data_IF_926896510178
#
_entry.id   IF_926896510178
#
_cell.length_a   1.000
_cell.length_b   1.000
_cell.length_c   1.000
_cell.angle_alpha   90.00
_cell.angle_beta   90.00
_cell.angle_gamma   90.00
#
_symmetry.space_group_name_H-M   'P 1'
#
loop_
_entity.id
_entity.type
_entity.pdbx_description
1 polymer ?
#
# COMPACT_ATOMS: atom_id res chain seq x y z
N UNK A 1 -4.49 -73.46 51.85
CA UNK A 1 -3.33 -73.92 51.16
C UNK A 1 -4.43 -74.30 49.31
N UNK A 2 -3.69 -74.00 48.34
CA UNK A 2 -2.91 -73.56 47.10
C UNK A 2 -3.49 -73.04 46.26
N UNK A 3 -2.28 -71.57 45.92
CA UNK A 3 -2.23 -71.60 44.28
C UNK A 3 -3.29 -71.09 43.45
N UNK A 4 -3.04 -70.19 42.21
CA UNK A 4 -2.00 -69.51 41.77
C UNK A 4 -2.68 -68.73 40.82
N UNK A 5 -2.87 -67.08 40.34
CA UNK A 5 -1.59 -66.49 39.88
C UNK A 5 -1.69 -66.53 38.29
N UNK A 6 -1.99 -64.56 37.88
CA UNK A 6 -1.01 -64.45 36.71
C UNK A 6 -2.79 -63.91 35.49
N UNK A 7 -2.52 -62.26 35.18
CA UNK A 7 -1.62 -61.79 34.70
C UNK A 7 -1.96 -60.07 34.72
N UNK A 8 -1.33 -59.54 34.98
CA UNK A 8 -1.63 -58.07 34.91
C UNK A 8 -1.05 -57.34 33.43
N UNK A 9 -1.79 -56.80 33.49
CA UNK A 9 -1.68 -55.69 31.78
C UNK A 9 -1.79 -54.75 32.17
N UNK A 10 -0.70 -53.62 32.26
CA UNK A 10 -0.38 -52.07 32.52
C UNK A 10 -0.55 -51.70 31.00
N UNK A 11 -1.86 -50.99 30.49
CA UNK A 11 -2.02 -50.21 29.02
C UNK A 11 -1.80 -48.57 29.50
N UNK A 12 -0.07 -48.64 28.63
CA UNK A 12 0.43 -47.39 28.73
C UNK A 12 -0.32 -46.77 27.49
N UNK A 13 -0.67 -45.57 28.35
CA UNK A 13 -1.38 -44.19 27.51
C UNK A 13 -0.23 -43.52 26.83
N UNK A 14 -0.37 -43.48 25.41
CA UNK A 14 0.74 -42.57 25.66
C UNK A 14 0.52 -41.00 24.43
N UNK A 15 0.07 -40.27 25.87
CA UNK A 15 0.02 -38.42 25.24
C UNK A 15 1.08 -38.13 24.11
N UNK A 16 0.77 -38.33 22.64
CA UNK A 16 1.24 -37.55 21.63
C UNK A 16 1.19 -36.00 21.92
N UNK A 17 2.39 -35.47 22.22
CA UNK A 17 2.27 -33.87 21.76
C UNK A 17 2.04 -34.13 19.83
N UNK A 18 0.82 -33.50 19.66
CA UNK A 18 0.64 -32.71 18.60
C UNK A 18 1.40 -31.31 18.20
N UNK A 19 2.75 -31.35 18.12
CA UNK A 19 3.49 -30.07 17.73
C UNK A 19 2.86 -29.16 16.58
N UNK A 20 1.87 -28.62 16.93
CA UNK A 20 1.34 -27.30 15.85
C UNK A 20 2.79 -26.83 15.30
N UNK A 21 2.73 -27.24 13.53
CA UNK A 21 3.60 -26.83 12.95
C UNK A 21 3.57 -25.69 12.40
N UNK A 22 3.97 -24.36 13.35
CA UNK A 22 4.00 -23.31 12.43
C UNK A 22 3.84 -23.03 11.39
N UNK A 23 2.71 -23.14 10.26
CA UNK A 23 3.07 -23.34 8.51
C UNK A 23 4.20 -21.63 8.27
N UNK A 24 5.27 -22.13 7.55
CA UNK A 24 5.85 -21.01 7.29
C UNK A 24 5.16 -19.56 6.88
N UNK A 25 6.06 -18.15 7.53
CA UNK A 25 5.49 -16.96 7.18
C UNK A 25 5.03 -17.03 5.35
N UNK A 26 3.75 -16.98 4.88
CA UNK A 26 3.14 -16.56 3.38
C UNK A 26 4.67 -15.13 2.95
N UNK A 27 5.18 -15.65 2.05
CA UNK A 27 5.84 -14.46 1.41
C UNK A 27 5.17 -13.45 1.09
N UNK A 28 5.73 -12.16 1.93
CA UNK A 28 4.85 -10.83 1.55
C UNK A 28 4.34 -11.12 -0.07
N UNK A 29 3.27 -10.56 -0.24
CA UNK A 29 2.68 -10.14 -1.74
C UNK A 29 3.48 -9.23 -2.44
N UNK A 30 3.78 -9.47 -3.94
CA UNK A 30 4.35 -8.74 -4.82
C UNK A 30 4.02 -7.06 -4.60
N UNK A 31 4.83 -6.07 -3.93
CA UNK A 31 4.60 -4.97 -4.18
C UNK A 31 3.53 -4.43 -4.92
N UNK A 32 2.71 -3.12 -5.22
CA UNK A 32 2.22 -2.37 -6.43
C UNK A 32 3.52 -1.42 -5.89
N UNK A 33 3.90 -0.61 -7.60
CA UNK A 33 4.22 0.67 -7.86
C UNK A 33 3.62 1.50 -6.90
N UNK A 34 4.14 2.21 -5.87
CA UNK A 34 3.93 3.39 -5.19
C UNK A 34 4.37 5.39 -5.26
N UNK A 35 4.68 5.90 -4.54
CA UNK A 35 4.97 7.20 -4.59
C UNK A 35 6.41 7.23 -5.38
N UNK A 36 6.87 7.50 -5.79
CA UNK A 36 8.08 8.15 -6.49
C UNK A 36 8.84 8.84 -5.54
N UNK A 37 10.22 8.35 -5.82
CA UNK A 37 11.07 8.68 -4.57
C UNK A 37 11.42 10.47 -4.77
N UNK A 38 10.89 10.95 -5.77
CA UNK A 38 11.43 12.17 -5.55
C UNK A 38 9.78 12.84 -5.57
N UNK A 39 8.73 12.39 -5.19
CA UNK A 39 7.40 13.16 -4.69
C UNK A 39 6.89 12.48 -3.73
N UNK A 40 6.77 12.69 -2.65
CA UNK A 40 6.60 12.48 -1.35
C UNK A 40 4.72 12.59 -1.28
N UNK A 41 3.99 11.77 -0.99
CA UNK A 41 2.37 11.99 -0.95
C UNK A 41 2.02 13.42 -0.68
N UNK A 42 1.10 13.92 -1.11
CA UNK A 42 0.32 14.97 -0.61
C UNK A 42 -0.68 14.87 0.18
N UNK A 43 -0.66 15.58 1.54
CA UNK A 43 -2.21 15.82 2.06
C UNK A 43 -2.49 16.76 2.14
N UNK A 44 -3.76 17.70 1.03
CA UNK A 44 -3.76 19.16 1.10
C UNK A 44 -4.77 19.16 2.22
N UNK A 45 -4.93 20.20 3.30
CA UNK A 45 -6.12 20.76 3.90
C UNK A 45 -5.85 20.11 5.20
N UNK A 46 -4.93 19.28 5.29
CA UNK A 46 -4.58 17.79 6.79
C UNK A 46 -4.69 19.14 7.84
N UNK A 47 -4.64 18.46 8.89
CA UNK A 47 -4.30 18.88 10.35
C UNK A 47 -3.22 17.90 11.04
N UNK A 48 -2.41 18.54 11.95
CA UNK A 48 -1.71 17.35 12.52
C UNK A 48 -2.61 17.52 14.18
N UNK A 49 -2.89 15.70 14.58
CA UNK A 49 -4.18 15.60 15.34
C UNK A 49 -3.62 13.95 15.71
N UNK A 50 -4.22 13.42 16.52
CA UNK A 50 -4.15 11.81 17.04
C UNK A 50 -4.82 10.89 15.31
N UNK A 51 -4.04 9.90 15.36
CA UNK A 51 -4.39 8.95 14.47
C UNK A 51 -6.00 8.34 15.13
N UNK A 52 -6.91 8.37 13.96
CA UNK A 52 -8.33 7.67 14.17
C UNK A 52 -7.72 6.37 15.09
N UNK A 53 -8.67 5.81 16.05
CA UNK A 53 -8.44 4.26 16.44
C UNK A 53 -8.36 3.23 15.68
N UNK A 54 -9.57 3.27 14.51
CA UNK A 54 -9.60 2.05 13.66
C UNK A 54 -8.35 1.69 12.87
N UNK A 55 -7.75 3.39 12.81
CA UNK A 55 -5.84 3.09 11.35
C UNK A 55 -4.73 2.78 12.83
N UNK A 56 -5.15 3.08 13.84
CA UNK A 56 -4.20 2.70 14.58
C UNK A 56 -4.05 0.74 15.03
N UNK A 57 -5.24 0.35 15.30
CA UNK A 57 -5.50 -0.85 15.09
C UNK A 57 -5.48 -1.60 13.64
N UNK A 58 -5.84 -1.36 12.70
CA UNK A 58 -5.40 -1.55 11.31
C UNK A 58 -3.66 -1.43 11.22
N UNK A 59 -3.21 -0.92 11.30
CA UNK A 59 -1.46 -0.58 10.98
C UNK A 59 -0.88 -1.72 11.88
N UNK A 60 -1.58 -1.60 13.67
CA UNK A 60 -0.96 -2.68 14.45
C UNK A 60 -1.19 -3.71 13.83
N UNK A 61 -2.21 -4.36 13.48
CA UNK A 61 -2.84 -5.55 13.06
C UNK A 61 -1.39 -6.28 11.72
N UNK A 62 -1.09 -5.26 11.08
CA UNK A 62 0.05 -5.96 9.67
C UNK A 62 1.23 -6.70 10.40
N UNK A 63 1.14 -7.74 9.59
CA UNK A 63 2.89 -8.20 9.57
C UNK A 63 3.59 -7.81 9.44
N UNK A 64 4.99 -7.60 10.21
CA UNK A 64 6.17 -6.87 10.00
C UNK A 64 7.00 -7.23 8.89
N UNK A 65 6.93 -8.12 8.51
CA UNK A 65 7.55 -8.56 6.96
C UNK A 65 6.77 -7.65 5.80
N UNK A 66 5.41 -7.91 6.04
CA UNK A 66 4.90 -7.30 5.20
C UNK A 66 4.77 -5.66 5.04
N UNK A 67 5.05 -4.93 5.92
CA UNK A 67 5.35 -3.27 6.60
C UNK A 67 6.95 -2.81 6.61
N UNK A 68 7.38 -3.51 6.65
CA UNK A 68 9.09 -3.78 7.09
C UNK A 68 9.22 -3.06 7.85
N UNK A 69 8.75 -2.69 9.47
CA UNK A 69 8.65 -1.98 10.05
C UNK A 69 8.03 -2.79 11.77
N UNK A 70 8.69 -3.05 13.00
CA UNK A 70 8.32 -3.76 13.78
C UNK A 70 7.11 -3.25 14.59
N UNK A 71 6.35 -3.51 15.19
CA UNK A 71 5.32 -3.37 15.96
C UNK A 71 5.05 -2.36 16.95
N UNK A 72 6.51 -2.50 17.35
CA UNK A 72 6.45 -1.27 18.40
C UNK A 72 6.85 0.07 17.89
N UNK A 73 7.49 0.15 16.83
CA UNK A 73 7.87 1.76 16.26
C UNK A 73 6.48 1.67 15.08
N UNK A 74 5.41 0.90 14.53
CA UNK A 74 4.61 1.17 14.35
C UNK A 74 3.80 2.11 15.65
N UNK A 75 3.06 1.61 16.76
CA UNK A 75 2.85 2.08 17.56
C UNK A 75 3.34 3.56 18.17
N UNK A 76 4.46 3.51 17.60
CA UNK A 76 5.33 4.77 18.34
C UNK A 76 4.73 5.75 17.56
N UNK A 77 4.99 5.65 16.00
CA UNK A 77 4.50 6.40 14.74
C UNK A 77 2.97 7.03 15.06
N UNK A 78 2.33 5.98 15.37
CA UNK A 78 0.83 6.28 15.40
C UNK A 78 0.24 6.96 17.41
N UNK A 79 1.21 7.01 17.79
CA UNK A 79 1.08 7.73 18.89
C UNK A 79 1.28 9.09 19.29
N UNK A 80 1.88 9.76 18.70
CA UNK A 80 1.87 10.89 18.21
C UNK A 80 1.01 12.00 17.65
N UNK A 81 1.47 12.60 17.16
CA UNK A 81 0.01 13.66 16.05
C UNK A 81 0.93 13.52 14.65
N UNK A 82 -0.25 13.13 13.44
CA UNK A 82 0.24 12.77 12.42
C UNK A 82 -1.10 13.78 11.48
N UNK A 83 -0.22 13.62 10.57
CA UNK A 83 -1.01 14.81 9.36
C UNK A 83 -2.30 14.18 8.83
N UNK A 84 -3.49 14.26 9.52
CA UNK A 84 -4.55 13.92 8.81
C UNK A 84 -5.16 14.94 8.32
N UNK A 85 -5.91 14.18 6.82
CA UNK A 85 -7.58 14.33 6.36
C UNK A 85 -8.42 13.52 6.82
N UNK A 86 -9.25 13.73 7.06
CA UNK A 86 -10.76 13.74 7.13
C UNK A 86 -11.61 14.03 5.89
N UNK A 87 -12.46 12.46 5.49
CA UNK A 87 -12.68 12.98 4.10
C UNK A 87 -14.25 12.02 4.45
N UNK A 88 -15.41 12.40 3.49
CA UNK A 88 -16.63 11.99 3.41
C UNK A 88 -16.51 10.31 3.05
N UNK A 89 -16.96 9.53 3.45
CA UNK A 89 -16.83 7.84 3.33
C UNK A 89 -18.56 7.50 2.68
N UNK A 90 -18.60 6.25 2.59
CA UNK A 90 -19.69 5.42 2.76
C UNK A 90 -20.69 5.46 4.00
N UNK A 91 -22.11 5.74 3.07
CA UNK A 91 -23.08 5.70 4.62
C UNK A 91 -22.61 6.52 5.78
N UNK A 92 -22.08 7.57 5.84
CA UNK A 92 -21.95 8.59 6.96
C UNK A 92 -20.91 8.92 7.95
N UNK A 93 -20.19 7.17 6.89
CA UNK A 93 -18.37 7.13 8.17
C UNK A 93 -17.35 8.04 7.37
N UNK A 94 -16.79 8.11 8.19
CA UNK A 94 -15.43 9.00 7.46
C UNK A 94 -14.64 8.11 6.78
N UNK A 95 -13.64 8.45 5.88
CA UNK A 95 -12.62 7.96 5.29
C UNK A 95 -11.15 9.22 5.78
N UNK A 96 -10.43 8.60 5.87
CA UNK A 96 -8.75 8.88 6.56
C UNK A 96 -7.67 9.07 5.28
N UNK A 97 -7.19 10.20 4.94
CA UNK A 97 -6.30 10.16 4.36
C UNK A 97 -4.74 10.75 5.45
N UNK A 98 -3.84 10.01 5.53
CA UNK A 98 -2.88 10.24 6.85
C UNK A 98 -1.08 10.22 6.20
N UNK A 99 -0.99 11.16 6.33
CA UNK A 99 0.82 11.59 6.20
C UNK A 99 1.44 11.22 7.34
N UNK A 100 2.60 10.91 7.69
CA UNK A 100 3.37 10.77 9.13
C UNK A 100 4.92 10.95 8.58
N UNK A 101 5.28 11.66 8.46
CA UNK A 101 7.48 11.68 8.88
C UNK A 101 7.89 12.24 10.03
N UNK A 102 8.08 10.95 10.73
CA UNK A 102 8.83 11.08 11.84
C UNK A 102 9.59 11.41 11.83
N UNK A 103 10.38 12.29 11.25
CA UNK A 103 12.00 12.92 11.14
C UNK A 103 12.33 11.98 9.64
N UNK A 104 13.57 12.02 9.17
CA UNK A 104 14.15 11.34 7.81
C UNK A 104 14.15 9.18 8.09
N UNK A 105 14.06 9.36 9.14
CA UNK A 105 14.11 7.81 9.14
C UNK A 105 12.79 6.95 8.95
N UNK A 106 11.91 7.92 9.35
CA UNK A 106 10.16 7.03 8.82
C UNK A 106 9.22 7.27 8.32
N UNK A 107 8.50 6.68 7.26
CA UNK A 107 7.41 7.50 7.09
C UNK A 107 6.51 6.36 6.88
N UNK A 108 5.17 7.31 6.69
CA UNK A 108 3.69 6.08 6.64
C UNK A 108 3.04 7.05 5.70
N UNK A 109 2.50 6.46 5.05
CA UNK A 109 1.08 7.31 3.90
C UNK A 109 0.12 5.86 4.20
N UNK A 110 -1.66 6.34 4.26
CA UNK A 110 -2.13 5.67 4.45
C UNK A 110 -3.76 6.32 3.91
N UNK A 111 -4.56 5.79 2.92
CA UNK A 111 -5.96 5.97 2.55
C UNK A 111 -6.48 5.25 2.86
N UNK A 112 -7.36 5.56 3.89
CA UNK A 112 -8.85 4.57 4.27
C UNK A 112 -10.10 4.49 3.38
N UNK A 113 -10.75 3.50 2.65
CA UNK A 113 -11.89 3.54 2.26
C UNK A 113 -13.34 2.81 2.82
N UNK A 114 -14.08 3.95 3.08
CA UNK A 114 -15.44 2.70 3.73
C UNK A 114 -16.38 2.18 2.64
N UNK A 115 -16.58 0.64 2.88
CA UNK A 115 -17.54 0.26 2.07
C UNK A 115 -18.80 0.49 1.87
N UNK A 116 -19.29 0.37 0.93
CA UNK A 116 -20.69 0.03 1.36
C UNK A 116 -21.48 -0.55 2.75
N UNK A 117 -21.31 -2.08 2.80
CA UNK A 117 -21.26 -2.66 3.92
C UNK A 117 -20.79 -1.92 5.08
N UNK A 118 -21.54 -1.89 6.14
CA UNK A 118 -20.63 -1.72 7.95
C UNK A 118 -19.95 -2.94 7.66
N UNK A 119 -18.46 -2.59 8.53
CA UNK A 119 -17.51 -3.24 8.68
C UNK A 119 -16.49 -3.81 7.50
N UNK A 120 -17.01 -3.54 5.95
CA UNK A 120 -15.71 -3.20 5.15
C UNK A 120 -15.29 -2.08 5.05
N UNK A 121 -13.74 -2.21 5.32
CA UNK A 121 -12.71 -0.77 5.17
C UNK A 121 -11.72 -1.20 4.09
N UNK A 122 -11.49 -0.61 2.97
CA UNK A 122 -10.04 -0.90 2.09
C UNK A 122 -9.15 0.03 2.54
N UNK A 123 -7.53 -0.80 2.73
CA UNK A 123 -6.79 0.43 3.05
C UNK A 123 -5.58 0.16 1.62
N UNK A 124 -5.40 1.68 1.48
CA UNK A 124 -3.92 1.98 0.77
C UNK A 124 -3.05 2.20 1.49
N UNK A 125 -1.81 1.78 1.69
CA UNK A 125 -0.70 1.63 2.78
C UNK A 125 0.96 1.66 1.62
N UNK A 126 1.93 2.65 2.36
CA UNK A 126 2.90 2.82 1.93
C UNK A 126 3.73 2.72 3.14
N UNK A 127 4.88 2.28 3.62
CA UNK A 127 5.69 2.20 4.74
C UNK A 127 7.27 2.72 4.15
N UNK A 128 7.98 3.46 4.82
CA UNK A 128 9.02 3.43 4.63
C UNK A 128 10.30 3.17 5.94
N UNK A 129 11.40 2.92 5.56
CA UNK A 129 12.46 2.97 6.49
C UNK A 129 13.48 2.84 6.11
N UNK A 130 14.41 3.89 6.48
CA UNK A 130 15.76 4.36 5.89
C UNK A 130 16.64 3.27 6.46
N UNK A 131 17.51 2.56 5.16
CA UNK A 131 18.56 1.49 5.75
C UNK A 131 19.24 1.67 6.85
N UNK A 132 19.85 2.76 6.83
CA UNK A 132 20.69 3.28 8.22
C UNK A 132 19.78 3.21 9.64
N UNK A 133 18.67 2.87 9.74
CA UNK A 133 18.01 2.39 10.71
C UNK A 133 17.56 1.67 11.07
N UNK A 134 17.88 0.36 10.43
CA UNK A 134 17.25 -1.32 10.08
C UNK A 134 17.53 -1.64 11.75
N UNK A 135 19.23 -1.42 11.51
CA UNK A 135 20.21 -1.97 12.67
C UNK A 135 19.31 -1.46 14.27
N UNK A 136 19.43 0.19 14.48
CA UNK A 136 18.79 0.71 15.61
C UNK A 136 17.02 0.14 15.94
N UNK A 137 16.21 -0.44 14.63
CA UNK A 137 15.18 -0.79 14.65
C UNK A 137 14.87 -2.31 15.00
N UNK A 138 15.82 -3.23 14.57
CA UNK A 138 15.79 -4.34 14.91
C UNK A 138 16.60 -4.45 16.34
N UNK A 139 17.35 -3.69 17.10
CA UNK A 139 17.73 -3.37 18.29
C UNK A 139 15.86 -3.49 19.52
N UNK A 140 15.16 -2.69 18.79
CA UNK A 140 14.20 -2.73 19.53
C UNK A 140 13.09 -3.52 19.31
N UNK A 141 13.13 -4.25 18.02
CA UNK A 141 11.78 -5.52 18.02
C UNK A 141 11.99 -6.69 18.78
N UNK A 142 12.82 -6.74 19.15
CA UNK A 142 12.74 -7.99 20.15
C UNK A 142 13.33 -9.33 19.28
N UNK A 143 12.01 -9.93 19.01
CA UNK A 143 11.89 -11.05 18.05
C UNK A 143 11.35 -10.95 16.77
N UNK A 144 10.81 -9.86 16.36
CA UNK A 144 10.93 -9.67 15.13
C UNK A 144 11.28 -9.57 14.04
N UNK A 145 11.50 -10.52 13.14
CA UNK A 145 12.26 -10.43 11.69
C UNK A 145 12.11 -9.20 10.69
N UNK A 146 13.25 -8.51 11.02
CA UNK A 146 13.41 -7.72 10.02
C UNK A 146 14.12 -7.76 8.58
N UNK A 147 14.47 -9.11 8.30
CA UNK A 147 15.34 -9.40 6.92
C UNK A 147 14.82 -9.03 5.81
N UNK A 148 13.58 -8.97 5.48
CA UNK A 148 12.81 -8.66 4.16
C UNK A 148 13.11 -7.31 4.43
N UNK A 149 13.40 -6.35 5.29
CA UNK A 149 13.77 -4.94 5.20
C UNK A 149 15.04 -4.66 4.52
N UNK A 150 16.24 -5.65 5.41
CA UNK A 150 17.76 -5.45 5.03
C UNK A 150 17.66 -6.23 3.00
N UNK A 151 16.90 -7.06 2.76
CA UNK A 151 17.03 -7.35 1.62
C UNK A 151 16.64 -6.77 1.20
N UNK A 152 15.52 -5.70 0.62
CA UNK A 152 15.16 -4.76 0.12
C UNK A 152 16.28 -3.43 0.09
N UNK A 153 16.88 -3.19 1.25
CA UNK A 153 18.33 -2.28 1.08
C UNK A 153 19.56 -2.82 0.61
N UNK A 154 19.40 -4.29 0.81
CA UNK A 154 21.15 -5.19 -0.11
C UNK A 154 20.78 -4.67 -1.29
N UNK A 155 19.66 -3.53 -1.96
CA UNK A 155 19.94 -3.76 -3.57
C UNK A 155 20.41 -2.21 -4.05
N UNK A 156 21.03 -1.82 -5.46
CA UNK A 156 22.08 -1.15 -5.11
C UNK A 156 21.62 0.21 -5.62
N UNK A 157 22.09 1.38 -4.53
CA UNK A 157 21.33 2.92 -4.46
C UNK A 157 20.42 2.40 -3.77
N UNK A 158 20.18 1.43 -2.69
CA UNK A 158 18.52 1.72 -1.70
C UNK A 158 19.02 2.42 -0.50
N UNK A 159 18.34 3.76 -0.85
CA UNK A 159 18.27 4.33 0.64
C UNK A 159 17.09 4.19 1.73
N UNK A 160 16.45 3.37 1.07
CA UNK A 160 14.79 3.29 2.03
C UNK A 160 14.62 1.27 1.84
N UNK A 161 14.34 0.83 2.84
CA UNK A 161 13.44 -0.35 2.87
C UNK A 161 12.08 0.01 2.47
N UNK A 162 11.55 -0.01 1.26
CA UNK A 162 9.70 0.30 0.88
C UNK A 162 9.49 -0.89 0.60
N UNK A 163 7.45 -0.66 1.35
CA UNK A 163 7.07 -1.57 1.15
C UNK A 163 6.63 -1.41 -0.41
N UNK A 164 6.77 -0.75 -0.81
CA UNK A 164 6.04 -0.34 -1.89
C UNK A 164 4.31 -0.26 -1.87
N UNK A 165 3.31 0.00 -2.94
CA UNK A 165 1.99 0.45 -2.22
C UNK A 165 0.96 -0.92 -1.96
N UNK A 166 0.75 -1.24 -1.07
CA UNK A 166 -0.07 -2.09 -0.59
C UNK A 166 -1.68 -2.01 -0.29
N UNK A 167 -2.30 -2.80 -0.67
CA UNK A 167 -3.31 -2.87 -0.65
C UNK A 167 -4.83 -3.45 0.04
N UNK A 168 -4.91 -3.60 0.92
CA UNK A 168 -5.51 -3.89 2.15
C UNK A 168 -7.18 -4.07 2.08
N UNK A 169 -7.46 -5.06 2.58
CA UNK A 169 -9.38 -4.98 2.89
C UNK A 169 -9.50 -5.81 4.03
N UNK A 170 -10.58 -5.01 5.19
CA UNK A 170 -11.01 -5.71 6.10
C UNK A 170 -12.43 -5.69 6.00
N UNK A 171 -13.02 -6.98 5.96
CA UNK A 171 -14.53 -7.57 6.46
C UNK A 171 -14.63 -7.90 7.90
N UNK A 172 -15.76 -7.44 7.90
CA UNK A 172 -16.51 -8.21 9.48
C UNK A 172 -15.52 -8.11 10.52
N UNK A 173 -15.04 -7.10 10.96
CA UNK A 173 -13.98 -7.35 11.74
C UNK A 173 -12.72 -8.87 11.79
N UNK A 174 -12.86 -9.08 10.57
CA UNK A 174 -11.55 -10.06 10.10
C UNK A 174 -9.84 -9.35 10.56
N UNK A 175 -9.04 -10.02 10.67
CA UNK A 175 -7.94 -10.11 10.63
C UNK A 175 -7.58 -9.13 9.09
N UNK A 176 -6.57 -8.18 8.99
CA UNK A 176 -6.49 -7.22 7.07
C UNK A 176 -6.11 -8.63 6.61
N UNK A 177 -6.67 -8.23 5.17
CA UNK A 177 -6.14 -9.18 3.76
C UNK A 177 -5.20 -8.68 3.25
N UNK A 178 -3.96 -8.87 2.96
CA UNK A 178 -3.43 -8.14 1.84
C UNK A 178 -4.09 -8.90 0.48
N UNK A 179 -4.23 -7.60 -0.06
CA UNK A 179 -5.33 -8.12 -1.40
C UNK A 179 -4.24 -7.53 -2.53
N UNK A 180 -2.88 -7.55 -2.38
CA UNK A 180 -2.24 -6.83 -3.28
C UNK A 180 -1.66 -7.33 -4.49
N UNK A 181 -1.63 -8.70 -4.09
CA UNK A 181 -1.03 -9.30 -5.46
C UNK A 181 -2.63 -10.34 -6.03
N UNK A 182 -3.41 -9.49 -5.68
CA UNK A 182 -4.71 -9.94 -6.62
C UNK A 182 -5.05 -9.00 -7.37
N UNK A 183 -4.62 -7.49 -7.56
CA UNK A 183 -4.59 -6.44 -8.41
C UNK A 183 -3.70 -6.30 -9.74
N UNK A 184 -4.18 -6.66 -10.85
CA UNK A 184 -3.26 -6.75 -12.17
C UNK A 184 -2.37 -5.55 -11.93
N UNK A 185 -1.07 -5.76 -12.21
CA UNK A 185 -0.03 -5.25 -12.10
C UNK A 185 0.00 -4.61 -13.71
N UNK A 186 0.45 -2.90 -13.10
CA UNK A 186 0.25 -1.96 -14.00
C UNK A 186 1.55 -2.11 -15.07
N UNK A 187 2.52 -2.78 -14.99
CA UNK A 187 3.13 -3.11 -16.19
C UNK A 187 3.08 -4.08 -16.84
N UNK A 188 1.68 -4.77 -16.94
CA UNK A 188 1.09 -5.44 -17.39
C UNK A 188 0.45 -4.57 -19.09
N UNK A 189 -0.32 -3.63 -18.42
CA UNK A 189 -0.51 -2.12 -19.00
C UNK A 189 -0.10 -1.51 -19.97
N UNK A 190 1.29 -1.06 -19.44
CA UNK A 190 2.76 -0.88 -20.54
C UNK A 190 3.34 -1.49 -21.39
N UNK A 191 3.68 -2.96 -20.29
CA UNK A 191 4.46 -3.78 -21.31
C UNK A 191 6.02 -3.61 -21.38
N UNK A 192 6.88 -4.71 -21.34
CA UNK A 192 8.53 -4.43 -20.98
C UNK A 192 9.00 -3.52 -21.76
N UNK A 193 8.64 -3.96 -23.03
CA UNK A 193 9.84 -3.09 -24.44
C UNK A 193 9.43 -1.67 -24.17
N UNK A 194 8.32 -0.97 -23.70
CA UNK A 194 7.47 0.25 -23.97
C UNK A 194 8.12 0.78 -22.43
N UNK A 195 8.35 -0.03 -21.41
CA UNK A 195 9.01 0.57 -20.37
C UNK A 195 10.58 1.08 -20.21
N UNK A 196 11.11 -0.20 -21.07
CA UNK A 196 12.60 0.03 -20.99
C UNK A 196 12.78 1.34 -21.84
N UNK A 197 11.93 1.44 -22.98
CA UNK A 197 12.23 2.81 -23.71
C UNK A 197 11.99 3.99 -23.42
N UNK A 198 11.09 3.72 -21.95
CA UNK A 198 10.55 5.00 -21.13
C UNK A 198 11.65 5.25 -20.39
N UNK A 199 12.23 4.35 -19.61
CA UNK A 199 13.46 4.23 -18.53
C UNK A 199 14.96 4.75 -19.67
N UNK A 200 15.28 4.30 -20.97
CA UNK A 200 16.38 5.03 -21.80
C UNK A 200 16.19 6.27 -22.07
N UNK A 201 15.17 6.76 -21.87
CA UNK A 201 14.61 8.26 -22.01
C UNK A 201 15.21 8.94 -20.72
N UNK A 202 15.11 8.65 -19.87
CA UNK A 202 15.01 9.10 -18.25
C UNK A 202 13.55 9.59 -17.31
N UNK A 203 12.97 8.72 -17.76
CA UNK A 203 11.84 8.91 -17.42
C UNK A 203 11.66 8.10 -16.19
N UNK A 204 11.24 8.34 -15.52
CA UNK A 204 10.57 7.68 -13.97
C UNK A 204 9.75 6.25 -14.12
N UNK A 205 9.91 5.27 -13.24
CA UNK A 205 9.50 4.11 -13.00
C UNK A 205 8.36 4.22 -12.91
N UNK A 206 7.19 3.67 -12.80
CA UNK A 206 5.67 3.59 -12.82
C UNK A 206 5.09 4.45 -11.39
N UNK A 207 4.34 4.83 -11.44
CA UNK A 207 4.41 5.37 -9.71
C UNK A 207 2.93 5.98 -9.47
N UNK A 208 2.90 6.37 -8.40
CA UNK A 208 1.13 6.75 -7.91
C UNK A 208 0.77 8.57 -8.29
N UNK A 209 -0.02 8.56 -9.18
CA UNK A 209 -0.58 9.70 -9.19
C UNK A 209 -1.66 10.07 -7.97
N UNK A 210 -1.13 10.48 -7.50
CA UNK A 210 -2.27 11.00 -6.06
C UNK A 210 -3.25 12.38 -6.25
N UNK A 211 -3.20 13.19 -6.62
CA UNK A 211 -3.31 14.04 -6.98
C UNK A 211 -4.73 14.56 -6.84
N UNK A 212 -5.97 13.65 -6.90
CA UNK A 212 -7.45 13.39 -6.52
C UNK A 212 -7.72 12.53 -5.73
N UNK A 213 -6.90 12.14 -4.50
CA UNK A 213 -7.07 10.96 -3.11
C UNK A 213 -7.48 11.44 -2.54
N UNK A 214 -7.76 12.83 -2.33
CA UNK A 214 -8.47 13.55 -1.37
C UNK A 214 -10.01 13.69 -1.71
N UNK A 215 -10.74 13.51 -2.95
CA UNK A 215 -11.70 13.93 -3.93
C UNK A 215 -12.71 12.54 -4.24
N UNK A 216 -11.63 11.61 -4.71
CA UNK A 216 -11.96 10.18 -5.21
C UNK A 216 -11.64 8.86 -4.84
N UNK A 217 -12.46 7.91 -4.62
CA UNK A 217 -11.98 6.84 -3.77
C UNK A 217 -10.80 6.08 -5.20
N UNK A 218 -10.26 6.66 -5.92
CA UNK A 218 -9.22 6.25 -7.16
C UNK A 218 -7.89 6.70 -7.70
N UNK A 219 -7.05 6.11 -7.20
CA UNK A 219 -5.69 6.76 -7.81
C UNK A 219 -5.38 6.52 -9.66
N UNK A 220 -4.56 6.96 -10.00
CA UNK A 220 -3.65 6.58 -11.30
C UNK A 220 -2.44 5.51 -10.99
N UNK A 221 -2.16 4.97 -11.72
CA UNK A 221 -0.45 4.75 -11.97
C UNK A 221 0.05 5.76 -13.39
N UNK A 222 1.16 6.38 -13.44
CA UNK A 222 1.46 7.25 -14.51
C UNK A 222 3.25 6.43 -14.81
N UNK A 223 3.89 6.81 -15.55
CA UNK A 223 5.33 6.91 -15.63
C UNK A 223 5.65 8.73 -15.85
N UNK A 224 6.34 9.44 -15.46
CA UNK A 224 6.41 10.55 -15.67
C UNK A 224 7.29 10.87 -17.09
N UNK A 225 7.64 11.88 -17.17
CA UNK A 225 8.85 11.92 -18.08
C UNK A 225 9.80 12.81 -17.64
N UNK A 226 10.94 12.47 -18.18
CA UNK A 226 11.75 13.45 -18.06
C UNK A 226 11.12 15.31 -18.52
N UNK A 227 11.51 16.10 -17.60
CA UNK A 227 11.17 17.64 -18.60
C UNK A 227 11.50 18.08 -19.65
N UNK A 228 13.08 17.35 -19.90
CA UNK A 228 13.65 17.90 -20.41
C UNK A 228 13.33 16.86 -21.92
N UNK A 229 13.26 15.99 -21.93
CA UNK A 229 13.38 14.58 -22.55
C UNK A 229 11.44 14.18 -22.42
N UNK A 230 10.48 14.80 -22.98
CA UNK A 230 9.16 14.02 -23.12
C UNK A 230 9.34 12.92 -23.94
N UNK A 231 8.02 12.00 -23.29
CA UNK A 231 7.83 10.93 -24.18
C UNK A 231 7.22 11.13 -25.60
N UNK A 232 7.53 9.90 -26.58
CA UNK A 232 6.57 10.19 -27.63
C UNK A 232 5.52 10.20 -27.67
N UNK A 233 4.37 11.47 -27.97
CA UNK A 233 3.00 12.05 -28.07
C UNK A 233 2.45 11.18 -28.93
N UNK A 234 3.23 10.15 -30.17
CA UNK A 234 2.09 9.02 -30.96
C UNK A 234 2.10 7.54 -29.89
N UNK A 235 2.83 7.35 -28.68
CA UNK A 235 2.52 6.37 -27.91
C UNK A 235 0.95 6.41 -27.87
N UNK A 236 0.54 5.53 -27.80
CA UNK A 236 -0.99 5.40 -27.29
C UNK A 236 -1.07 5.04 -26.08
N UNK A 237 -0.29 4.95 -25.08
CA UNK A 237 -0.29 5.42 -23.38
C UNK A 237 0.35 6.76 -23.61
N UNK A 238 0.86 7.46 -23.80
CA UNK A 238 1.05 8.53 -23.37
C UNK A 238 0.18 9.88 -23.89
N UNK A 239 0.00 10.97 -22.74
CA UNK A 239 -1.14 11.98 -22.55
C UNK A 239 -0.45 13.39 -22.15
N UNK A 240 -0.84 14.51 -21.62
CA UNK A 240 -0.14 15.70 -21.51
C UNK A 240 0.73 16.09 -22.59
N UNK A 241 0.94 16.00 -23.74
CA UNK A 241 2.02 16.51 -24.88
C UNK A 241 3.33 15.60 -24.46
N UNK A 242 3.07 14.68 -23.86
CA UNK A 242 4.35 13.32 -23.94
C UNK A 242 4.95 13.75 -22.16
N UNK A 243 4.39 14.39 -21.07
CA UNK A 243 5.34 14.43 -19.94
C UNK A 243 4.59 13.36 -19.53
N UNK A 244 3.59 12.62 -19.38
CA UNK A 244 3.12 11.23 -18.79
C UNK A 244 2.57 10.55 -19.43
N UNK A 245 2.86 9.06 -18.81
CA UNK A 245 1.95 7.65 -19.85
C UNK A 245 1.50 6.87 -18.89
N UNK A 246 0.06 6.84 -19.23
CA UNK A 246 -1.36 6.01 -17.98
C UNK A 246 -1.16 4.49 -18.23
N UNK A 247 -0.77 3.81 -17.07
CA UNK A 247 -0.91 2.59 -16.88
C UNK A 247 -1.80 2.08 -16.08
N UNK A 248 -3.13 2.58 -15.39
CA UNK A 248 -4.43 1.86 -14.69
C UNK A 248 -4.52 3.28 -14.14
N UNK A 249 -5.96 2.61 -13.34
CA UNK A 249 -6.22 3.37 -12.13
C UNK A 249 -6.53 2.05 -11.07
N UNK A 250 -6.25 2.15 -10.17
CA UNK A 250 -6.70 1.43 -8.92
C UNK A 250 -7.96 2.19 -7.99
N UNK A 251 -9.21 1.11 -7.39
CA UNK A 251 -10.42 2.12 -7.58
C UNK A 251 -10.87 1.33 -6.70
N UNK A 252 -11.38 1.87 -5.49
CA UNK A 252 -12.03 1.11 -4.85
C UNK A 252 -13.99 1.00 -4.70
N UNK A 253 -14.08 -0.15 -5.13
CA UNK A 253 -15.85 0.07 -5.45
C UNK A 253 -16.63 -0.33 -4.63
N UNK A 254 -16.23 -0.20 -2.96
CA UNK A 254 -17.04 -0.29 -2.08
C UNK A 254 -17.23 -1.46 -1.71
N UNK A 255 -16.41 -2.60 -1.96
CA UNK A 255 -16.21 -3.44 -1.50
C UNK A 255 -14.75 -4.17 -1.44
N UNK A 256 -14.16 -4.13 -2.80
CA UNK A 256 -13.06 -4.55 -3.09
C UNK A 256 -11.76 -3.69 -3.76
N UNK A 257 -10.88 -3.74 -4.17
CA UNK A 257 -10.06 -2.75 -5.16
C UNK A 257 -10.07 -3.34 -6.36
N UNK A 258 -10.22 -2.84 -7.52
CA UNK A 258 -10.13 -3.27 -9.16
C UNK A 258 -9.31 -2.59 -9.56
N UNK A 259 -8.77 -2.72 -10.67
CA UNK A 259 -7.50 -2.16 -11.39
C UNK A 259 -8.31 -2.16 -12.76
N UNK A 260 -8.85 -0.91 -13.17
CA UNK A 260 -9.19 -0.17 -14.43
C UNK A 260 -8.83 0.23 -15.87
N UNK A 261 -8.34 0.60 -16.70
CA UNK A 261 -7.91 1.03 -17.71
C UNK A 261 -8.40 2.51 -18.18
N UNK A 262 -9.93 2.83 -17.62
CA UNK A 262 -10.54 3.76 -17.74
C UNK A 262 -11.66 4.19 -16.60
N UNK A 263 -11.59 5.37 -16.32
CA UNK A 263 -12.93 5.77 -15.34
C UNK A 263 -13.74 6.75 -15.74
N UNK A 264 -15.34 6.97 -15.12
CA UNK A 264 -16.05 8.17 -15.60
C UNK A 264 -15.25 9.30 -14.75
N UNK A 265 -15.78 10.27 -14.84
CA UNK A 265 -15.04 11.78 -14.49
C UNK A 265 -15.22 11.80 -12.83
N UNK A 266 -16.56 11.41 -12.78
CA UNK A 266 -16.73 11.20 -11.08
C UNK A 266 -15.73 10.74 -10.25
N UNK A 267 -15.19 9.71 -10.54
CA UNK A 267 -13.83 8.78 -10.11
C UNK A 267 -12.62 9.37 -10.47
N UNK A 268 -12.56 10.62 -11.22
CA UNK A 268 -11.14 11.39 -11.34
C UNK A 268 -11.62 13.12 -11.19
N UNK A 269 -11.89 13.46 -10.83
CA UNK A 269 -12.57 14.67 -10.47
C UNK A 269 -11.69 15.82 -11.06
N UNK A 270 -11.82 17.13 -11.54
CA UNK A 270 -11.11 18.13 -11.78
C UNK A 270 -9.76 18.33 -10.42
N UNK A 271 -8.64 19.33 -10.25
CA UNK A 271 -8.32 19.12 -9.32
C UNK A 271 -8.65 20.60 -8.85
N UNK A 272 -8.48 20.93 -7.44
CA UNK A 272 -9.62 21.81 -6.98
C UNK A 272 -8.46 23.31 -7.29
N UNK A 273 -7.26 23.03 -7.74
CA UNK A 273 -6.63 23.97 -8.35
C UNK A 273 -7.11 25.27 -9.39
N UNK A 274 -7.26 26.28 -9.81
CA UNK A 274 -7.42 27.42 -10.74
C UNK A 274 -6.68 27.11 -11.80
N UNK A 275 -5.34 27.12 -12.08
CA UNK A 275 -4.82 27.07 -12.79
C UNK A 275 -4.24 26.05 -13.95
N UNK A 276 -4.76 24.89 -13.84
CA UNK A 276 -5.05 23.88 -14.89
C UNK A 276 -6.40 24.03 -15.08
N UNK A 277 -6.27 23.67 -16.95
CA UNK A 277 -7.27 23.40 -17.40
C UNK A 277 -7.81 22.01 -17.60
N UNK A 278 -9.57 21.98 -16.78
CA UNK A 278 -9.94 20.58 -16.72
C UNK A 278 -11.51 20.29 -17.64
N UNK A 279 -11.47 19.33 -18.00
CA UNK A 279 -11.14 18.56 -18.70
C UNK A 279 -9.26 18.96 -19.61
N UNK A 280 -8.17 17.69 -18.89
CA UNK A 280 -7.07 17.56 -19.51
C UNK A 280 -8.08 17.34 -21.32
N UNK A 281 -8.16 17.85 -22.33
CA UNK A 281 -8.88 17.34 -23.53
C UNK A 281 -8.08 15.55 -24.16
N UNK A 282 -6.85 15.89 -23.81
CA UNK A 282 -6.05 14.29 -24.48
C UNK A 282 -6.14 13.55 -23.36
N UNK A 283 -6.51 13.87 -22.36
CA UNK A 283 -7.00 12.51 -21.63
C UNK A 283 -7.98 11.48 -21.60
N UNK A 284 -7.60 10.99 -22.58
CA UNK A 284 -8.86 9.60 -23.20
C UNK A 284 -9.07 9.05 -22.11
N UNK A 285 -8.33 8.57 -21.11
CA UNK A 285 -9.15 7.83 -20.01
C UNK A 285 -9.65 7.81 -19.04
N UNK A 286 -10.02 9.31 -19.23
CA UNK A 286 -11.28 10.00 -18.08
C UNK A 286 -12.39 10.53 -19.07
N UNK A 287 -13.70 9.53 -19.02
CA UNK A 287 -14.77 9.67 -19.85
C UNK A 287 -16.18 10.50 -18.75
N UNK A 288 -16.79 11.15 -19.76
CA UNK A 288 -17.98 12.24 -18.89
C UNK A 288 -17.48 13.43 -19.03
N UNK A 289 -18.73 14.09 -19.42
CA UNK A 289 -18.81 15.44 -19.50
C UNK A 289 -18.89 15.99 -17.54
N UNK A 290 -18.13 17.33 -17.46
CA UNK A 290 -18.39 17.91 -16.34
C UNK A 290 -19.29 17.92 -15.50
#
# INVERSE_FOLDING_TARGET
MPLRSKYLLAGLLLTGCASAGSAPPKAAAAALPGFSPVSGPVVRDGRYTQAPASVVAFVAALPTQSVLLPVSLRQKLLSGQVYLRTLPGTGGRSDYLLADQNGARYSLWLRSFQGREPGTTGYLLQMRMACSAIDAAQAQAEEEDLSAARRACAQAHAEYADTGLRAYRIADGQAPEDVSASLKAPERALGRARLDRYDAQGADPIAVDDSRIDAAPTLRWVVNADPEQPLPAKDERVFQGGYKSHAGFVIWNGDGFEVRDSVPRALWPCPASADAPCPDPQDRYVSGAK
#
